data_IF_591995376101
#
_entry.id   IF_591995376101
#
_cell.length_a   1.000
_cell.length_b   1.000
_cell.length_c   1.000
_cell.angle_alpha   90.00
_cell.angle_beta   90.00
_cell.angle_gamma   90.00
#
_symmetry.space_group_name_H-M   'P 1'
#
loop_
_entity.id
_entity.type
_entity.pdbx_description
1 polymer ?
#
# COMPACT_ATOMS: atom_id res chain seq x y z
N UNK A 1 -7.72 -41.13 -0.07
CA UNK A 1 -6.86 -40.77 0.61
C UNK A 1 -5.17 -40.97 0.19
N UNK A 2 -4.37 -39.99 0.24
CA UNK A 2 -3.29 -39.83 -0.64
C UNK A 2 -2.48 -40.54 0.18
N UNK A 3 -1.88 -41.11 -0.65
CA UNK A 3 -0.33 -41.71 -0.10
C UNK A 3 0.60 -41.27 0.61
N UNK A 4 2.42 -41.33 0.86
CA UNK A 4 3.19 -40.89 1.47
C UNK A 4 3.37 -40.56 0.43
N UNK A 5 3.83 -41.13 -0.63
CA UNK A 5 4.42 -40.82 -2.00
C UNK A 5 4.17 -39.84 -2.50
N UNK A 6 2.97 -39.92 -2.61
CA UNK A 6 2.05 -38.91 -3.28
C UNK A 6 2.03 -37.35 -2.25
N UNK A 7 2.33 -37.88 -0.96
CA UNK A 7 2.33 -36.33 -0.54
C UNK A 7 3.59 -35.66 -0.41
N UNK A 8 4.88 -37.12 -0.48
CA UNK A 8 5.97 -36.35 -0.90
C UNK A 8 6.44 -35.75 -2.42
N UNK A 9 5.97 -35.95 -3.15
CA UNK A 9 6.12 -35.69 -4.58
C UNK A 9 5.57 -34.16 -4.97
N UNK A 10 4.33 -33.98 -3.69
CA UNK A 10 3.71 -32.78 -3.72
C UNK A 10 4.24 -31.54 -2.78
N UNK A 11 4.74 -32.29 -1.82
CA UNK A 11 5.70 -31.56 -1.00
C UNK A 11 7.04 -31.14 -1.48
N UNK A 12 7.77 -31.69 -2.52
CA UNK A 12 8.83 -31.25 -3.62
C UNK A 12 8.04 -30.27 -4.52
N UNK A 13 7.30 -30.50 -4.78
CA UNK A 13 6.96 -29.51 -5.80
C UNK A 13 6.90 -27.99 -5.77
N UNK A 14 6.17 -28.20 -4.14
CA UNK A 14 5.32 -26.92 -3.30
C UNK A 14 6.66 -26.42 -2.82
N UNK A 15 8.14 -26.92 -2.83
CA UNK A 15 9.33 -26.56 -2.72
C UNK A 15 10.53 -25.70 -3.32
N UNK A 16 9.80 -26.56 -4.59
CA UNK A 16 10.54 -25.93 -5.84
C UNK A 16 9.60 -24.73 -6.36
N UNK A 17 8.44 -24.69 -6.22
CA UNK A 17 7.44 -23.49 -6.81
C UNK A 17 7.96 -21.90 -5.74
N UNK A 18 8.41 -22.74 -4.47
CA UNK A 18 8.56 -21.50 -3.28
C UNK A 18 9.83 -21.28 -4.04
N UNK A 19 11.38 -22.12 -3.83
CA UNK A 19 12.75 -21.65 -4.49
C UNK A 19 12.66 -21.04 -5.42
N UNK A 20 11.63 -20.97 -6.64
CA UNK A 20 11.38 -20.14 -7.58
C UNK A 20 10.89 -18.90 -7.51
N UNK A 21 9.54 -18.90 -6.54
CA UNK A 21 9.32 -17.71 -5.87
C UNK A 21 10.35 -16.78 -5.24
N UNK A 22 11.17 -17.07 -4.48
CA UNK A 22 12.41 -16.82 -3.81
C UNK A 22 13.65 -16.05 -4.58
N UNK A 23 13.79 -16.76 -5.23
CA UNK A 23 14.37 -16.30 -6.20
C UNK A 23 13.79 -15.01 -7.22
N UNK A 24 12.88 -15.30 -7.56
CA UNK A 24 12.18 -14.31 -8.16
C UNK A 24 11.61 -12.99 -7.48
N UNK A 25 11.70 -13.10 -6.01
CA UNK A 25 11.30 -11.79 -5.04
C UNK A 25 12.91 -11.45 -4.12
N UNK A 26 13.42 -11.78 -4.26
CA UNK A 26 14.84 -11.76 -3.38
C UNK A 26 14.75 -10.94 -2.16
N UNK A 27 15.48 -10.14 -1.06
CA UNK A 27 15.39 -9.71 -0.20
C UNK A 27 14.84 -8.03 -0.88
N UNK A 28 13.79 -7.44 -0.58
CA UNK A 28 13.54 -6.41 -0.57
C UNK A 28 14.87 -5.10 -0.38
N UNK A 29 15.05 -4.11 -1.46
CA UNK A 29 16.06 -3.49 -0.79
C UNK A 29 15.03 -1.88 -1.12
N UNK A 30 15.55 -1.23 -0.39
CA UNK A 30 15.21 0.54 -0.03
C UNK A 30 15.33 1.22 -1.64
N UNK A 31 14.55 1.43 -2.63
CA UNK A 31 14.62 2.34 -3.43
C UNK A 31 14.25 1.64 -4.80
N UNK A 32 14.48 0.15 -4.38
CA UNK A 32 14.17 -1.14 -6.03
C UNK A 32 12.50 -1.31 -5.52
N UNK A 33 12.19 -1.82 -6.64
CA UNK A 33 10.95 -2.47 -6.62
C UNK A 33 10.96 -4.22 -6.53
N UNK A 34 9.56 -4.25 -6.35
CA UNK A 34 9.54 -6.08 -6.60
C UNK A 34 8.37 -6.16 -7.03
N UNK A 35 8.04 -7.42 -7.69
CA UNK A 35 6.34 -7.93 -8.04
C UNK A 35 6.02 -8.76 -7.02
N UNK A 36 4.69 -8.12 -6.49
CA UNK A 36 3.62 -9.08 -5.66
C UNK A 36 2.18 -8.89 -5.98
N UNK A 37 1.72 -10.03 -6.62
CA UNK A 37 -0.34 -10.16 -6.94
C UNK A 37 -0.09 -9.41 -7.91
N UNK A 38 0.80 -8.99 -9.06
CA UNK A 38 0.59 -8.64 -10.50
C UNK A 38 1.15 -7.31 -10.35
N UNK A 39 1.56 -6.81 -9.14
CA UNK A 39 1.64 -5.35 -9.08
C UNK A 39 3.04 -4.89 -8.98
N UNK A 40 3.93 -4.04 -9.42
CA UNK A 40 5.11 -3.22 -9.10
C UNK A 40 5.20 -2.70 -7.89
N UNK A 41 5.56 -2.97 -7.13
CA UNK A 41 5.49 -2.15 -5.57
C UNK A 41 7.39 -1.70 -5.73
N UNK A 42 7.46 -0.25 -5.27
CA UNK A 42 8.74 0.15 -4.67
C UNK A 42 8.60 0.30 -3.34
N UNK A 43 9.80 -0.44 -2.87
CA UNK A 43 10.27 -0.32 -1.58
C UNK A 43 10.67 0.79 -1.26
N UNK A 44 10.07 1.63 0.08
CA UNK A 44 10.23 3.19 0.46
C UNK A 44 10.94 2.84 1.88
N UNK A 45 10.46 2.15 2.18
CA UNK A 45 11.42 1.77 3.83
C UNK A 45 11.49 0.49 4.31
N UNK A 46 12.27 -0.42 5.00
CA UNK A 46 12.71 -1.48 5.78
C UNK A 46 11.97 -1.13 7.64
N UNK A 47 11.10 -1.74 7.46
CA UNK A 47 10.98 -1.80 9.14
C UNK A 47 10.96 -3.24 9.76
N UNK A 48 10.95 -3.28 11.28
CA UNK A 48 11.66 -4.21 11.88
C UNK A 48 10.66 -5.44 11.41
N UNK A 49 9.05 -5.75 11.43
CA UNK A 49 8.51 -6.88 11.15
C UNK A 49 8.14 -6.95 9.07
N UNK A 50 8.68 -6.15 8.61
CA UNK A 50 8.31 -5.81 7.46
C UNK A 50 8.75 -4.53 6.31
N UNK A 51 7.87 -4.15 5.32
CA UNK A 51 8.97 -2.93 4.22
C UNK A 51 7.54 -2.85 3.77
N UNK A 52 7.83 -1.41 4.29
CA UNK A 52 6.47 -0.38 3.59
C UNK A 52 6.78 0.13 2.49
N UNK A 53 5.71 -0.25 0.97
CA UNK A 53 6.21 -0.14 -0.22
C UNK A 53 4.87 0.28 -0.81
N UNK A 54 5.07 1.20 -1.59
CA UNK A 54 4.15 2.02 -2.60
C UNK A 54 4.03 1.03 -4.13
N UNK A 55 2.81 1.31 -4.88
CA UNK A 55 2.28 1.03 -6.10
C UNK A 55 3.42 2.14 -7.04
N UNK A 56 4.12 1.48 -8.04
CA UNK A 56 4.88 2.04 -8.80
C UNK A 56 4.38 2.77 -9.98
N UNK A 57 2.98 2.59 -10.14
CA UNK A 57 2.20 2.72 -11.03
C UNK A 57 0.96 3.27 -10.51
N UNK A 58 0.05 3.69 -11.42
CA UNK A 58 -1.29 4.18 -10.83
C UNK A 58 -2.18 2.44 -10.75
N UNK A 59 -2.74 2.17 -9.23
CA UNK A 59 -4.02 1.49 -9.28
C UNK A 59 -4.96 1.40 -10.29
N UNK A 60 -5.50 0.98 -11.22
CA UNK A 60 -6.40 0.92 -12.20
C UNK A 60 -6.84 2.48 -12.88
N UNK A 61 -8.17 3.06 -12.69
CA UNK A 61 -8.07 4.29 -13.47
C UNK A 61 -8.31 5.31 -12.17
N UNK A 62 -8.33 6.35 -12.56
CA UNK A 62 -8.50 7.80 -11.94
C UNK A 62 -9.73 7.42 -11.38
N UNK A 63 -9.87 8.04 -10.12
CA UNK A 63 -11.25 8.24 -9.56
C UNK A 63 -11.34 9.14 -8.30
N UNK A 64 -12.49 8.92 -7.99
CA UNK A 64 -12.67 9.94 -6.80
C UNK A 64 -12.45 9.39 -5.26
N UNK A 65 -11.58 10.25 -4.58
CA UNK A 65 -11.72 9.95 -2.73
C UNK A 65 -12.97 9.20 -2.50
N UNK A 66 -13.77 10.00 -2.56
CA UNK A 66 -14.96 9.91 -1.93
C UNK A 66 -16.11 10.65 -2.81
N UNK A 67 -17.63 10.76 -2.49
CA UNK A 67 -18.81 11.44 -3.05
C UNK A 67 -18.79 12.84 -2.60
N UNK A 68 -18.73 12.67 -1.09
CA UNK A 68 -18.72 14.21 -0.37
C UNK A 68 -17.77 14.30 0.56
N UNK A 69 -16.48 13.58 0.91
CA UNK A 69 -15.93 13.66 2.23
C UNK A 69 -14.86 13.37 2.63
N UNK A 70 -13.67 14.78 2.76
CA UNK A 70 -12.35 14.39 3.02
C UNK A 70 -11.85 13.74 3.92
N UNK A 71 -12.77 12.98 4.68
CA UNK A 71 -12.18 12.18 5.57
C UNK A 71 -12.00 10.67 5.10
N UNK A 72 -10.81 10.36 5.24
CA UNK A 72 -9.93 8.68 4.87
C UNK A 72 -11.03 7.73 5.21
N UNK A 73 -11.14 8.18 6.77
CA UNK A 73 -11.50 6.26 7.77
C UNK A 73 -12.92 6.39 7.07
N UNK A 74 -14.11 7.18 6.85
CA UNK A 74 -14.92 6.98 6.08
C UNK A 74 -15.27 6.66 4.27
N UNK A 75 -14.14 6.98 3.53
CA UNK A 75 -13.92 7.54 2.41
C UNK A 75 -14.09 5.84 1.49
N UNK A 76 -15.13 6.15 0.31
CA UNK A 76 -15.31 5.07 -0.43
C UNK A 76 -13.74 3.93 -1.05
N UNK A 77 -12.96 5.38 -1.30
CA UNK A 77 -11.58 4.52 -1.77
C UNK A 77 -10.80 4.10 -1.05
N UNK A 78 -10.46 4.08 0.65
CA UNK A 78 -10.12 3.15 1.62
C UNK A 78 -10.73 1.64 2.10
N UNK A 79 -12.17 1.86 1.69
CA UNK A 79 -12.79 0.79 2.11
C UNK A 79 -13.05 -0.30 0.39
N UNK A 80 -12.68 0.64 -1.08
CA UNK A 80 -12.05 -0.23 -1.38
C UNK A 80 -10.53 -0.99 -2.04
N UNK A 81 -9.75 -0.28 -1.37
CA UNK A 81 -8.74 -0.44 -1.09
C UNK A 81 -8.34 -1.36 0.08
N UNK A 82 -9.05 -1.77 1.07
CA UNK A 82 -9.00 -2.68 2.47
C UNK A 82 -9.55 -3.89 1.96
N UNK A 83 -10.65 -3.99 1.14
CA UNK A 83 -11.43 -5.24 0.58
C UNK A 83 -10.44 -5.93 -1.11
N UNK A 84 -10.75 -4.96 -1.54
CA UNK A 84 -10.83 -5.50 -2.88
C UNK A 84 -9.33 -5.74 -3.47
N UNK A 85 -8.28 -4.48 -2.81
CA UNK A 85 -6.52 -4.62 -3.38
C UNK A 85 -6.23 -5.45 -1.90
N UNK A 86 -6.70 -5.61 -0.91
CA UNK A 86 -6.35 -6.46 -0.04
C UNK A 86 -6.31 -7.98 0.09
N UNK A 87 -7.80 -7.84 -0.62
CA UNK A 87 -8.17 -9.24 -0.99
C UNK A 87 -7.02 -10.13 -2.01
N UNK A 88 -6.82 -9.26 -3.29
CA UNK A 88 -5.97 -9.22 -4.28
C UNK A 88 -4.96 -10.13 -3.57
N UNK A 89 -4.04 -9.25 -2.91
CA UNK A 89 -3.07 -9.52 -2.53
C UNK A 89 -2.32 -10.73 -1.53
N UNK A 90 -3.96 -10.87 -0.48
CA UNK A 90 -3.71 -12.02 0.27
C UNK A 90 -3.89 -13.44 -0.36
N UNK A 91 -4.79 -12.87 -1.27
CA UNK A 91 -5.13 -14.54 -2.24
C UNK A 91 -3.59 -15.13 -2.95
N UNK A 92 -3.05 -13.67 -3.58
CA UNK A 92 -1.67 -13.93 -3.83
C UNK A 92 -0.16 -14.41 -3.22
N UNK A 93 -0.71 -14.13 -1.92
CA UNK A 93 1.10 -14.34 -1.46
C UNK A 93 0.49 -14.84 0.15
N UNK A 94 -0.72 -15.18 0.60
CA UNK A 94 -1.63 -15.84 1.80
C UNK A 94 -1.91 -14.76 2.52
N UNK A 95 -2.33 -15.01 3.52
CA UNK A 95 -3.21 -14.47 5.00
C UNK A 95 -2.17 -14.25 5.40
N UNK A 96 -1.44 -13.04 6.30
CA UNK A 96 -0.94 -12.47 6.80
C UNK A 96 0.22 -11.88 6.42
N UNK A 97 0.03 -12.01 4.99
CA UNK A 97 1.51 -11.35 3.92
C UNK A 97 1.09 -9.54 4.43
N UNK A 98 -0.02 -9.10 4.86
CA UNK A 98 -0.28 -7.53 4.90
C UNK A 98 -0.04 -7.36 6.68
N UNK A 99 0.50 -6.71 6.92
CA UNK A 99 0.87 -6.10 8.56
C UNK A 99 -0.22 -4.93 8.32
N UNK A 100 -1.05 -4.51 9.50
CA UNK A 100 -1.83 -3.44 9.48
C UNK A 100 -0.65 -2.58 10.42
N UNK A 101 -1.30 -1.32 9.46
CA UNK A 101 -0.44 0.27 10.62
C UNK A 101 -1.79 1.49 10.43
N UNK A 102 -1.13 2.00 11.75
CA UNK A 102 -1.70 2.92 11.85
C UNK A 102 -1.86 4.12 10.94
N UNK A 103 -2.71 5.21 10.49
CA UNK A 103 -2.87 6.02 9.76
C UNK A 103 -3.16 7.28 10.76
N UNK A 104 -2.62 8.32 10.50
CA UNK A 104 -2.54 9.76 10.77
C UNK A 104 -3.66 10.56 9.91
N UNK A 105 -4.55 10.81 10.63
CA UNK A 105 -5.59 11.74 9.84
C UNK A 105 -5.57 13.49 9.99
N UNK A 106 -4.26 13.41 10.24
CA UNK A 106 -4.05 15.36 10.52
C UNK A 106 -4.19 15.74 9.26
N UNK A 107 -4.83 17.13 9.17
CA UNK A 107 -5.00 17.87 8.30
C UNK A 107 -3.71 18.86 7.89
N UNK A 108 -3.53 19.29 6.45
CA UNK A 108 -3.29 20.04 6.51
C UNK A 108 -2.53 21.34 7.06
N UNK A 109 -3.42 21.81 7.78
CA UNK A 109 -3.80 22.87 8.81
C UNK A 109 -3.61 22.88 10.19
N UNK A 110 -3.54 21.33 10.36
CA UNK A 110 -3.09 20.78 11.64
C UNK A 110 -4.73 20.78 12.82
N UNK A 111 -5.54 19.90 12.15
CA UNK A 111 -6.76 20.24 12.61
C UNK A 111 -6.71 18.28 12.87
N UNK A 112 -7.31 17.60 14.19
CA UNK A 112 -7.19 16.66 14.53
C UNK A 112 -8.11 15.81 14.99
N UNK A 113 -9.65 16.31 14.06
CA UNK A 113 -11.00 15.94 14.36
C UNK A 113 -11.29 14.63 13.81
N UNK A 114 -10.42 13.88 12.58
CA UNK A 114 -10.66 12.75 11.96
C UNK A 114 -9.91 11.70 13.10
N UNK A 115 -8.43 12.00 13.55
CA UNK A 115 -7.74 11.12 14.68
C UNK A 115 -6.87 10.38 14.02
N UNK A 116 -7.10 8.67 13.81
CA UNK A 116 -6.19 7.75 13.66
C UNK A 116 -7.11 6.70 12.86
N UNK A 117 -6.98 6.21 11.81
CA UNK A 117 -7.48 4.59 11.71
C UNK A 117 -6.54 3.17 11.09
N UNK A 118 -6.81 2.41 11.37
CA UNK A 118 -6.10 1.24 11.41
C UNK A 118 -6.42 0.77 9.86
N UNK A 119 -4.94 0.37 8.90
CA UNK A 119 -5.39 0.06 7.62
C UNK A 119 -4.22 -1.77 7.36
N UNK A 120 -4.80 -1.75 6.42
CA UNK A 120 -3.51 -2.59 5.57
C UNK A 120 -3.12 -2.62 4.61
N UNK A 121 -3.83 -1.77 3.45
CA UNK A 121 -3.67 -1.05 2.28
C UNK A 121 -4.24 0.31 2.49
N UNK A 122 -3.55 1.35 2.14
CA UNK A 122 -4.21 2.93 2.34
C UNK A 122 -3.19 4.03 1.39
N UNK A 123 -2.91 4.92 1.19
CA UNK A 123 -2.14 5.91 0.12
C UNK A 123 -1.17 6.67 0.97
N UNK A 124 -0.27 7.55 0.79
CA UNK A 124 0.57 8.59 1.50
C UNK A 124 -0.29 9.53 1.76
N UNK A 125 0.41 9.76 3.23
CA UNK A 125 0.38 11.53 4.14
C UNK A 125 1.25 12.45 3.17
N UNK A 126 0.80 13.72 3.52
CA UNK A 126 2.05 14.96 2.86
C UNK A 126 3.29 14.36 3.39
N UNK A 127 3.59 13.69 4.92
CA UNK A 127 4.86 14.39 5.05
C UNK A 127 5.48 12.81 4.75
N UNK A 128 4.86 11.42 4.70
CA UNK A 128 5.52 10.40 3.98
C UNK A 128 5.65 10.82 2.82
N UNK A 129 5.07 11.62 1.71
CA UNK A 129 5.33 11.48 0.51
C UNK A 129 7.03 12.68 0.88
N UNK A 130 6.73 14.04 1.53
CA UNK A 130 8.34 14.76 2.03
C UNK A 130 8.91 13.57 1.85
N UNK A 131 8.92 12.66 3.08
CA UNK A 131 10.16 12.00 3.69
C UNK A 131 10.66 10.77 2.44
N UNK A 132 10.06 10.32 1.48
CA UNK A 132 10.22 9.37 1.05
C UNK A 132 10.43 9.87 -0.68
N UNK A 133 10.17 11.40 -1.26
CA UNK A 133 10.46 11.78 -2.30
C UNK A 133 10.96 11.71 -3.10
N UNK A 134 12.05 11.20 -2.85
CA UNK A 134 13.54 10.88 -3.26
C UNK A 134 13.47 9.19 -4.01
N UNK A 135 12.39 8.63 -3.87
CA UNK A 135 12.17 7.52 -4.17
C UNK A 135 10.87 7.21 -5.06
N UNK A 136 10.51 8.72 -5.38
CA UNK A 136 9.21 8.41 -6.14
C UNK A 136 9.41 9.22 -7.21
N UNK A 137 9.28 8.80 -8.20
CA UNK A 137 9.18 9.38 -9.62
C UNK A 137 7.75 10.30 -9.82
N UNK A 138 8.06 11.40 -10.67
CA UNK A 138 6.77 12.08 -11.39
C UNK A 138 6.22 10.89 -11.94
N UNK A 139 4.70 11.53 -11.88
CA UNK A 139 3.45 10.64 -12.38
C UNK A 139 3.05 11.40 -13.66
N UNK A 140 2.05 11.09 -14.74
CA UNK A 140 1.73 11.47 -15.57
C UNK A 140 0.38 12.15 -15.32
N UNK A 141 -0.09 12.30 -14.11
CA UNK A 141 -1.69 12.82 -13.45
C UNK A 141 -1.43 12.95 -12.17
N UNK A 142 -2.12 13.52 -11.66
CA UNK A 142 -2.71 14.01 -10.26
C UNK A 142 -2.54 12.96 -9.56
N UNK A 143 -2.36 12.63 -8.51
CA UNK A 143 -2.85 11.60 -7.57
C UNK A 143 -2.95 12.17 -6.19
N UNK A 144 -3.84 11.27 -5.08
CA UNK A 144 -4.13 11.09 -4.16
C UNK A 144 -3.87 11.07 -3.00
N UNK A 145 -3.37 11.69 -1.84
CA UNK A 145 -2.72 11.57 -0.41
C UNK A 145 -4.14 11.38 0.35
N UNK A 146 -3.51 10.78 1.62
CA UNK A 146 -4.51 10.87 2.65
C UNK A 146 -4.55 12.03 2.95
N UNK A 147 -4.09 13.17 3.23
CA UNK A 147 -3.98 14.00 4.06
C UNK A 147 -5.15 14.89 3.83
N UNK A 148 -6.41 15.16 4.47
CA UNK A 148 -7.42 16.41 4.22
C UNK A 148 -6.55 17.63 4.30
N UNK A 149 -7.03 18.95 3.37
CA UNK A 149 -6.58 20.22 3.18
C UNK A 149 -7.09 20.92 4.84
N UNK A 150 -8.50 20.51 4.97
CA UNK A 150 -8.66 21.04 6.82
C UNK A 150 -10.07 20.12 6.64
N UNK A 151 -10.53 20.35 7.55
CA UNK A 151 -11.80 19.70 8.08
C UNK A 151 -13.06 20.35 8.32
N UNK A 152 -13.92 19.45 8.90
CA UNK A 152 -15.23 20.47 9.02
C UNK A 152 -15.56 21.61 10.50
N UNK A 153 -14.40 21.31 11.09
CA UNK A 153 -14.01 22.64 12.21
C UNK A 153 -13.79 23.78 11.35
N UNK A 154 -13.31 23.81 9.85
CA UNK A 154 -12.97 24.91 9.45
C UNK A 154 -13.56 25.19 8.52
N UNK A 155 -14.91 24.79 8.06
CA UNK A 155 -16.01 24.70 7.17
C UNK A 155 -15.38 24.02 5.97
N UNK A 156 -14.95 23.08 5.71
CA UNK A 156 -14.09 22.34 4.65
C UNK A 156 -14.06 21.41 4.95
N UNK A 157 -15.15 19.72 4.04
CA UNK A 157 -14.79 18.65 4.38
C UNK A 157 -14.56 17.96 2.98
N UNK A 158 -14.50 19.08 2.13
CA UNK A 158 -14.16 18.28 0.71
C UNK A 158 -13.09 18.43 -0.25
N UNK A 159 -11.97 18.97 0.49
CA UNK A 159 -10.77 19.03 -0.07
C UNK A 159 -9.90 18.37 0.31
N UNK A 160 -9.17 17.51 -0.40
CA UNK A 160 -7.95 16.45 0.17
C UNK A 160 -6.61 16.72 -0.70
N UNK A 161 -5.53 16.55 0.11
CA UNK A 161 -4.34 16.91 -0.70
C UNK A 161 -3.89 16.20 -1.88
N UNK A 162 -3.53 16.58 -2.47
CA UNK A 162 -2.90 15.87 -3.91
C UNK A 162 -1.26 15.88 -4.98
N UNK A 163 -0.90 15.16 -5.30
CA UNK A 163 0.48 15.24 -5.70
C UNK A 163 0.37 15.70 -7.59
N UNK A 164 0.59 16.81 -8.20
CA UNK A 164 0.96 17.08 -9.51
C UNK A 164 1.58 16.46 -10.60
N UNK A 165 1.32 16.41 -11.57
CA UNK A 165 2.85 15.60 -12.29
C UNK A 165 3.76 16.25 -12.19
N UNK A 166 4.23 17.29 -11.80
CA UNK A 166 5.42 18.05 -11.79
C UNK A 166 5.99 17.79 -10.09
N UNK A 167 5.30 17.05 -9.48
CA UNK A 167 5.65 16.51 -7.97
C UNK A 167 5.36 17.75 -6.67
N UNK A 168 4.69 18.46 -6.94
CA UNK A 168 4.34 19.69 -6.33
C UNK A 168 2.73 19.21 -5.84
N UNK A 169 3.14 19.75 -3.98
CA UNK A 169 1.86 18.99 -2.96
C UNK A 169 0.88 20.50 -3.64
N UNK A 170 -0.76 19.70 -3.70
CA UNK A 170 -1.75 21.16 -4.05
C UNK A 170 -3.08 19.86 -3.46
N UNK A 171 -4.17 21.02 -3.82
CA UNK A 171 -6.04 19.88 -3.44
C UNK A 171 -6.40 19.50 -4.27
N UNK A 172 -7.85 19.18 -4.42
CA UNK A 172 -8.51 18.67 -5.12
C UNK A 172 -9.96 18.78 -4.42
N UNK A 173 -10.71 18.44 -4.61
CA UNK A 173 -12.62 18.00 -4.19
C UNK A 173 -12.64 16.44 -4.49
N UNK A 174 -12.92 15.98 -3.17
CA UNK A 174 -12.86 14.46 -2.64
C UNK A 174 -13.46 14.10 -3.70
N UNK A 175 -14.25 14.68 -4.57
CA UNK A 175 -15.39 13.89 -5.95
C UNK A 175 -14.48 14.45 -7.31
N UNK A 176 -12.95 14.58 -7.21
CA UNK A 176 -12.62 14.72 -8.16
C UNK A 176 -12.00 13.43 -8.54
N UNK A 177 -11.38 13.27 -9.92
CA UNK A 177 -11.17 12.00 -10.56
C UNK A 177 -9.37 12.20 -10.51
N UNK A 178 -8.89 11.40 -9.56
CA UNK A 178 -7.37 11.20 -9.09
C UNK A 178 -6.61 9.93 -9.68
N UNK A 179 -5.42 9.64 -9.84
CA UNK A 179 -4.84 8.13 -10.15
C UNK A 179 -4.61 8.21 -8.16
N UNK A 180 -4.51 6.99 -8.21
CA UNK A 180 -4.41 6.19 -6.87
C UNK A 180 -3.60 5.09 -7.00
N UNK A 181 -2.43 5.08 -5.90
CA UNK A 181 -1.01 4.87 -5.19
C UNK A 181 -0.88 4.13 -4.15
N UNK A 182 -1.53 3.45 -3.85
CA UNK A 182 -1.58 2.15 -2.63
C UNK A 182 -0.25 2.28 -2.13
N UNK A 183 -0.15 2.04 -0.70
CA UNK A 183 1.08 1.98 0.35
C UNK A 183 0.06 0.57 0.92
N UNK A 184 1.15 -0.38 1.36
CA UNK A 184 1.05 -1.41 1.92
C UNK A 184 2.39 -1.95 2.99
N UNK A 185 2.51 -2.53 3.61
CA UNK A 185 3.51 -3.13 4.57
C UNK A 185 3.18 -4.39 4.33
N UNK A 186 4.37 -5.03 3.68
CA UNK A 186 4.26 -6.54 3.54
C UNK A 186 5.37 -7.02 4.98
N UNK A 187 4.81 -8.20 5.44
CA UNK A 187 5.58 -8.90 6.25
C UNK A 187 6.83 -9.30 5.13
N UNK A 188 7.99 -8.98 6.53
CA UNK A 188 8.87 -9.73 6.34
C UNK A 188 9.13 -11.61 5.84
N UNK A 189 8.37 -12.03 6.25
CA UNK A 189 7.96 -13.53 6.73
C UNK A 189 7.70 -14.17 5.16
N UNK A 190 7.14 -13.40 4.19
CA UNK A 190 6.68 -13.67 2.46
C UNK A 190 8.30 -13.68 1.94
N UNK A 191 9.23 -13.33 2.53
CA UNK A 191 10.57 -12.74 2.22
C UNK A 191 11.34 -13.40 2.47
N UNK A 192 11.30 -14.00 3.47
CA UNK A 192 12.49 -14.56 4.27
C UNK A 192 12.28 -16.50 4.31
N UNK A 193 13.70 -17.18 3.99
CA UNK A 193 13.75 -18.57 3.78
C UNK A 193 13.26 -19.17 5.13
N UNK A 194 12.20 -20.41 5.32
CA UNK A 194 12.98 -21.52 6.17
C UNK A 194 14.10 -21.72 5.69
N UNK A 195 14.86 -21.11 6.81
CA UNK A 195 16.50 -21.51 6.83
C UNK A 195 15.85 -22.49 7.46
N UNK A 196 16.27 -24.00 6.88
CA UNK A 196 16.26 -24.65 7.29
C UNK A 196 17.26 -24.98 8.94
N UNK A 197 17.11 -25.09 9.75
CA UNK A 197 18.10 -25.57 11.08
C UNK A 197 18.90 -26.76 10.75
N UNK A 198 19.75 -26.85 9.46
CA UNK A 198 20.76 -28.18 9.94
C UNK A 198 21.49 -28.09 11.41
N UNK A 199 21.14 -28.87 12.03
CA UNK A 199 21.80 -29.54 13.55
C UNK A 199 22.23 -30.74 12.87
#
# INVERSE_FOLDING_TARGET
>A
MMTLKEFGENLKKLNLAYAELKKKYGKPEVGKTIEVAGITWRVLDKLEKGYLVISDEFYGDSREFDDNSNNWDSSDLRNELNTDLRKKIEDSVGEGALLKFTRDLLSMDGQTEYGTCEDYVSILTVDEYRKYRKYLPNMEKWWWLITPHTTPCNNNSSWVQVVSPSGRIDYDDCCGSDGVRPICIFSSSIFESCEEDDD
#
